data_IF_991409060314
#
_entry.id   IF_991409060314
#
_cell.length_a   1.000
_cell.length_b   1.000
_cell.length_c   1.000
_cell.angle_alpha   90.00
_cell.angle_beta   90.00
_cell.angle_gamma   90.00
#
_symmetry.space_group_name_H-M   'P 1'
#
loop_
_entity.id
_entity.type
_entity.pdbx_description
1 polymer ?
#
# COMPACT_ATOMS: atom_id res chain seq x y z
N UNK A 1 10.09 2.43 11.74
CA UNK A 1 9.17 2.76 11.34
C UNK A 1 8.42 1.48 10.29
N UNK A 2 7.64 0.91 11.19
CA UNK A 2 6.31 -0.05 10.00
C UNK A 2 6.12 0.80 9.17
N UNK A 3 6.23 0.53 7.63
CA UNK A 3 5.65 1.34 6.40
C UNK A 3 4.47 0.56 5.50
N UNK A 4 3.41 1.16 5.80
CA UNK A 4 2.48 0.35 4.51
C UNK A 4 2.49 0.68 3.27
N UNK A 5 3.02 0.47 2.27
CA UNK A 5 2.65 1.20 1.18
C UNK A 5 1.71 0.64 0.52
N UNK A 6 1.15 1.77 -0.10
CA UNK A 6 -0.05 1.71 -1.06
C UNK A 6 0.34 1.24 -2.04
N UNK A 7 -1.10 0.41 -2.48
CA UNK A 7 -0.49 -0.22 -3.87
C UNK A 7 0.19 0.89 -5.21
N UNK A 8 0.08 2.18 -5.54
CA UNK A 8 1.13 2.30 -6.49
C UNK A 8 2.37 2.97 -5.82
N UNK A 9 2.69 3.08 -4.74
CA UNK A 9 3.97 3.31 -4.07
C UNK A 9 4.50 2.10 -3.99
N UNK A 10 4.02 1.18 -3.53
CA UNK A 10 4.60 -0.20 -3.78
C UNK A 10 5.27 -0.72 -5.37
N UNK A 11 4.20 -0.70 -6.35
CA UNK A 11 4.68 -1.02 -7.57
C UNK A 11 5.68 0.74 -7.89
N UNK A 12 5.27 1.84 -7.80
CA UNK A 12 6.25 2.83 -8.35
C UNK A 12 8.30 2.49 -7.22
N UNK A 13 7.92 2.05 -5.79
CA UNK A 13 9.02 1.43 -5.25
C UNK A 13 10.22 0.57 -6.02
N UNK A 14 9.16 -0.22 -6.52
CA UNK A 14 9.70 -1.57 -7.38
C UNK A 14 10.16 -1.52 -8.60
N UNK A 15 9.06 -0.49 -9.76
CA UNK A 15 9.72 -0.28 -10.95
C UNK A 15 9.80 0.85 -11.51
N UNK A 16 9.57 1.91 -10.63
CA UNK A 16 9.96 3.41 -11.38
C UNK A 16 10.12 4.60 -9.87
N UNK A 17 11.54 4.26 -8.91
CA UNK A 17 11.51 4.68 -8.18
C UNK A 17 11.78 6.53 -8.42
N UNK A 18 12.03 6.64 -9.54
CA UNK A 18 11.58 8.55 -9.76
C UNK A 18 10.55 8.95 -10.06
N UNK A 19 9.20 8.41 -10.12
CA UNK A 19 7.60 8.20 -9.39
C UNK A 19 7.29 9.17 -7.87
N UNK A 20 8.36 8.33 -7.00
CA UNK A 20 8.07 8.96 -5.62
C UNK A 20 8.01 10.16 -4.98
N UNK A 21 7.63 10.67 -4.24
CA UNK A 21 8.50 12.54 -4.19
C UNK A 21 9.57 11.88 -3.16
N UNK A 22 10.36 13.34 -2.85
CA UNK A 22 11.46 13.08 -2.50
C UNK A 22 11.34 12.63 -1.15
N UNK A 23 10.80 12.61 -0.31
CA UNK A 23 10.55 12.14 1.39
C UNK A 23 9.56 11.19 1.25
N UNK A 24 8.99 10.21 -0.24
CA UNK A 24 8.36 9.08 0.10
C UNK A 24 10.19 7.90 -0.23
N UNK A 25 10.49 8.46 -1.61
CA UNK A 25 11.86 7.69 -1.70
C UNK A 25 12.46 7.55 -0.30
N UNK A 26 12.88 8.71 0.23
CA UNK A 26 13.75 8.69 1.81
C UNK A 26 13.50 7.74 2.80
N UNK A 27 12.08 7.74 2.84
CA UNK A 27 11.31 6.84 3.71
C UNK A 27 11.84 5.02 3.16
N UNK A 28 11.44 5.09 2.10
CA UNK A 28 11.81 3.88 1.16
C UNK A 28 13.57 3.17 1.22
N UNK A 29 14.24 4.29 1.45
CA UNK A 29 15.35 3.82 1.61
C UNK A 29 16.06 3.81 3.07
N UNK A 30 15.06 4.40 3.73
CA UNK A 30 15.81 4.07 5.46
C UNK A 30 16.06 2.92 5.60
N UNK A 31 17.17 1.98 6.21
CA UNK A 31 17.32 1.04 6.37
C UNK A 31 16.43 0.62 7.84
N UNK A 32 16.49 1.78 8.45
CA UNK A 32 15.51 1.73 9.76
C UNK A 32 14.25 1.27 9.87
N UNK A 33 13.56 1.54 8.29
CA UNK A 33 12.02 1.29 8.31
C UNK A 33 11.79 -0.14 7.77
N UNK A 34 11.05 -0.63 7.97
CA UNK A 34 10.50 -1.81 7.88
C UNK A 34 9.19 -1.79 6.20
N UNK A 35 9.53 -1.89 5.81
CA UNK A 35 8.48 -1.93 4.19
C UNK A 35 7.61 -2.84 3.84
N UNK A 36 5.95 -2.85 3.66
CA UNK A 36 5.96 -4.07 4.23
C UNK A 36 4.63 -3.70 3.00
N UNK A 37 4.11 -4.70 1.84
CA UNK A 37 2.93 -4.40 1.14
C UNK A 37 1.78 -5.51 1.70
N UNK A 38 0.41 -5.44 1.47
CA UNK A 38 -0.31 -5.63 1.89
C UNK A 38 -0.69 -7.05 0.59
N UNK A 39 -1.43 -8.13 0.92
CA UNK A 39 -1.97 -9.17 -0.27
C UNK A 39 -2.94 -8.43 -0.77
N UNK A 40 -3.76 -7.17 -0.08
CA UNK A 40 -4.97 -6.37 -0.65
C UNK A 40 -4.53 -5.95 -1.87
N UNK A 41 -2.97 -5.04 -2.06
CA UNK A 41 -2.72 -4.58 -2.92
C UNK A 41 -1.93 -5.43 -4.38
N UNK A 42 -1.40 -6.85 -3.88
CA UNK A 42 -1.14 -8.00 -4.58
C UNK A 42 -2.36 -7.90 -5.63
N UNK A 43 -3.94 -7.95 -4.64
CA UNK A 43 -4.88 -8.53 -5.06
C UNK A 43 -5.56 -7.05 -6.22
N UNK A 44 -5.20 -6.27 -6.09
CA UNK A 44 -5.86 -4.95 -6.94
C UNK A 44 -4.96 -4.90 -8.18
N UNK A 45 -3.53 -4.85 -7.92
CA UNK A 45 -3.06 -5.08 -9.22
C UNK A 45 -3.41 -5.95 -9.73
N UNK A 46 -3.58 -7.56 -10.02
CA UNK A 46 -4.28 -8.54 -10.26
C UNK A 46 -5.23 -8.26 -11.12
N UNK A 47 -6.39 -7.70 -10.32
CA UNK A 47 -7.50 -7.15 -10.86
C UNK A 47 -7.63 -6.33 -11.86
N UNK A 48 -6.96 -4.89 -11.57
CA UNK A 48 -6.52 -4.06 -12.55
C UNK A 48 -5.73 -4.97 -13.99
N UNK A 49 -4.69 -5.26 -13.86
CA UNK A 49 -4.27 -6.00 -15.00
C UNK A 49 -4.72 -6.65 -15.77
N UNK A 50 -5.76 -7.70 -15.15
CA UNK A 50 -6.60 -8.56 -15.81
C UNK A 50 -8.20 -7.71 -17.05
N UNK A 51 -8.22 -6.59 -15.96
CA UNK A 51 -8.90 -5.34 -16.75
C UNK A 51 -8.44 -4.59 -18.00
N UNK A 52 -7.31 -4.97 -17.93
CA UNK A 52 -6.60 -3.79 -18.96
C UNK A 52 -6.30 -2.59 -18.66
N UNK A 53 -6.47 -1.98 -17.37
CA UNK A 53 -6.65 -0.74 -16.62
C UNK A 53 -4.60 -0.45 -16.68
N UNK A 54 -4.12 0.78 -17.15
CA UNK A 54 -3.17 0.91 -17.54
C UNK A 54 -2.46 1.32 -15.79
N UNK A 55 -3.16 2.10 -15.01
CA UNK A 55 -2.80 2.01 -13.74
C UNK A 55 -1.54 1.74 -12.75
N UNK A 56 -1.60 0.55 -13.18
CA UNK A 56 -0.68 -0.60 -12.46
C UNK A 56 -0.38 -1.52 -13.79
N UNK A 57 0.69 -0.76 -14.42
CA UNK A 57 1.29 -1.48 -15.89
C UNK A 57 2.70 -2.25 -14.77
N UNK A 58 2.69 -3.07 -14.70
CA UNK A 58 4.22 -4.18 -14.10
C UNK A 58 4.64 -4.76 -15.29
N UNK A 59 5.99 -4.51 -15.57
CA UNK A 59 6.75 -4.82 -16.81
C UNK A 59 7.26 -6.37 -16.40
N UNK A 60 7.79 -6.71 -15.17
CA UNK A 60 7.61 -7.58 -14.42
C UNK A 60 6.72 -8.45 -14.15
N UNK A 61 6.72 -9.91 -14.47
CA UNK A 61 5.52 -10.65 -14.02
C UNK A 61 5.30 -10.50 -12.38
N UNK A 62 4.13 -10.29 -12.07
CA UNK A 62 3.93 -10.33 -10.44
C UNK A 62 4.24 -11.04 -9.16
N UNK A 63 4.50 -12.44 -9.97
CA UNK A 63 4.83 -13.54 -8.80
C UNK A 63 6.46 -12.72 -8.83
N UNK A 64 7.47 -12.99 -9.65
CA UNK A 64 8.71 -12.17 -9.90
C UNK A 64 8.76 -11.15 -9.08
N UNK A 65 8.17 -9.90 -9.08
CA UNK A 65 7.97 -8.90 -8.79
C UNK A 65 8.26 -8.96 -7.74
N UNK A 66 7.58 -9.48 -6.72
CA UNK A 66 7.34 -10.13 -5.08
C UNK A 66 8.24 -10.63 -4.60
N UNK A 67 8.81 -11.77 -5.41
CA UNK A 67 9.61 -12.16 -4.91
C UNK A 67 11.39 -11.79 -4.97
N UNK A 68 11.18 -10.96 -6.17
CA UNK A 68 12.52 -9.77 -5.91
C UNK A 68 12.61 -8.51 -5.14
N UNK A 69 11.15 -8.06 -4.68
CA UNK A 69 11.31 -6.75 -3.86
C UNK A 69 11.30 -7.68 -2.07
N UNK A 70 10.83 -9.26 -2.11
CA UNK A 70 11.31 -9.24 -0.70
C UNK A 70 12.70 -9.77 -0.24
N UNK A 71 13.22 -10.51 -1.73
CA UNK A 71 14.98 -11.03 -1.63
C UNK A 71 15.77 -9.69 -1.39
N UNK A 72 15.50 -8.38 -2.09
CA UNK A 72 16.47 -7.65 -2.37
C UNK A 72 16.04 -6.64 -1.68
N UNK A 73 14.99 -6.05 -1.38
CA UNK A 73 14.23 -4.49 -0.59
C UNK A 73 13.95 -5.01 0.99
N UNK A 74 13.96 -6.35 1.13
CA UNK A 74 13.25 -6.27 2.40
C UNK A 74 12.17 -6.42 2.79
N UNK A 75 11.21 -6.48 1.23
CA UNK A 75 9.40 -5.77 1.14
C UNK A 75 8.89 -7.23 2.29
N UNK A 76 8.24 -6.92 3.16
CA UNK A 76 7.40 -7.92 3.72
C UNK A 76 5.90 -7.92 3.10
N UNK A 77 5.09 -8.97 2.75
CA UNK A 77 3.99 -9.38 2.56
C UNK A 77 3.18 -9.67 3.80
N UNK A 78 1.85 -8.83 3.87
CA UNK A 78 0.82 -8.60 5.17
C UNK A 78 -0.43 -9.28 4.88
N UNK A 79 -0.28 -10.56 5.53
CA UNK A 79 -1.76 -10.97 4.90
C UNK A 79 -3.20 -10.61 5.57
N UNK A 80 -3.99 -10.35 4.89
CA UNK A 80 -5.46 -10.47 5.50
C UNK A 80 -6.13 -11.21 6.49
N UNK A 81 -6.35 -10.55 7.64
CA UNK A 81 -6.74 -11.39 8.54
C UNK A 81 -8.34 -10.85 8.98
N UNK A 82 -8.94 -11.67 9.66
CA UNK A 82 -10.08 -11.46 10.45
C UNK A 82 -10.10 -10.15 10.83
N UNK A 83 -8.87 -9.90 12.12
CA UNK A 83 -9.34 -8.62 12.50
C UNK A 83 -8.83 -7.16 11.77
N UNK A 84 -8.28 -7.62 10.75
CA UNK A 84 -8.29 -6.46 9.69
C UNK A 84 -9.49 -6.11 9.19
N UNK A 85 -10.48 -6.59 8.77
CA UNK A 85 -11.77 -6.99 8.31
C UNK A 85 -12.43 -5.97 9.20
N UNK A 86 -12.16 -6.83 10.10
CA UNK A 86 -13.68 -6.56 11.39
C UNK A 86 -13.06 -5.30 11.57
N UNK A 87 -11.70 -4.28 12.03
CA UNK A 87 -11.49 -3.20 12.08
C UNK A 87 -12.47 -2.29 11.42
N UNK A 88 -12.81 -2.47 10.05
CA UNK A 88 -13.61 -1.87 8.73
C UNK A 88 -14.82 -1.20 9.90
N UNK A 89 -15.91 -2.15 11.02
CA UNK A 89 -16.53 -1.52 11.49
C UNK A 89 -16.50 0.23 11.66
N UNK A 90 -15.31 -0.04 12.52
CA UNK A 90 -15.09 1.20 13.67
C UNK A 90 -14.28 2.52 12.32
N UNK A 91 -14.08 2.44 11.12
CA UNK A 91 -13.44 3.22 10.40
C UNK A 91 -14.83 4.03 9.70
N UNK A 92 -14.75 5.73 9.62
CA UNK A 92 -15.36 6.49 9.43
C UNK A 92 -15.86 6.39 7.38
N UNK A 93 -17.04 6.62 7.26
CA UNK A 93 -17.32 6.42 6.00
C UNK A 93 -17.55 7.76 5.12
N UNK A 94 -16.86 8.15 4.65
CA UNK A 94 -16.91 9.39 3.58
C UNK A 94 -17.58 9.22 2.13
N UNK A 95 -18.56 9.95 1.65
CA UNK A 95 -19.37 9.58 0.25
C UNK A 95 -18.12 9.90 -0.64
N UNK A 96 -17.19 10.91 -0.62
CA UNK A 96 -15.89 10.34 -1.90
C UNK A 96 -15.04 9.88 -1.55
N UNK A 97 -14.90 8.91 -0.55
CA UNK A 97 -14.05 7.79 -0.93
C UNK A 97 -14.39 6.56 0.44
N UNK A 98 -15.09 5.70 -1.07
CA UNK A 98 -15.46 4.69 -1.19
C UNK A 98 -14.67 3.09 -1.18
N UNK A 99 -13.95 3.56 -1.72
CA UNK A 99 -12.63 2.36 -2.73
C UNK A 99 -12.59 1.31 -1.23
N UNK A 100 -12.99 0.11 -1.56
CA UNK A 100 -13.15 -1.00 -0.78
C UNK A 100 -11.48 -1.39 -0.42
N UNK A 101 -10.59 -1.76 -1.43
CA UNK A 101 -9.05 -1.90 -1.34
C UNK A 101 -8.93 -0.84 -0.16
N UNK A 102 -8.59 0.33 -0.64
CA UNK A 102 -8.13 1.89 -0.02
C UNK A 102 -8.62 1.54 1.52
N UNK A 103 -9.76 1.13 1.65
CA UNK A 103 -10.23 1.34 3.53
C UNK A 103 -9.54 0.30 4.08
N UNK A 104 -9.67 -1.05 3.38
CA UNK A 104 -8.92 -2.44 3.89
C UNK A 104 -7.71 -2.26 4.22
N UNK A 105 -7.05 -0.85 3.36
CA UNK A 105 -5.21 -0.92 4.09
C UNK A 105 -4.96 0.10 4.68
N UNK A 106 -6.31 0.95 5.16
CA UNK A 106 -6.00 1.40 6.45
C UNK A 106 -6.61 1.29 7.63
N UNK A 107 -7.37 0.25 7.46
CA UNK A 107 -7.99 -0.97 8.62
C UNK A 107 -6.34 -1.72 8.83
N UNK A 108 -5.79 -2.03 8.22
CA UNK A 108 -4.63 -2.51 8.35
C UNK A 108 -3.57 -2.02 9.04
N UNK A 109 -3.46 -1.17 8.91
CA UNK A 109 -2.31 -0.21 9.02
C UNK A 109 -2.56 0.22 10.63
N UNK A 110 -4.32 0.52 10.78
CA UNK A 110 -4.01 0.75 11.99
C UNK A 110 -4.34 -0.44 13.52
N UNK A 111 -4.69 -1.77 12.60
CA UNK A 111 -4.32 -3.15 13.28
C UNK A 111 -2.84 -3.16 13.79
N UNK A 112 -2.28 -3.36 12.45
CA UNK A 112 -0.41 -3.21 12.51
C UNK A 112 -0.02 -2.67 13.19
N UNK A 113 -0.49 -1.13 13.75
CA UNK A 113 0.33 -0.15 14.25
C UNK A 113 1.64 0.23 13.65
N UNK A 114 0.72 0.02 11.73
CA UNK A 114 2.08 0.62 10.85
C UNK A 114 1.48 2.18 10.31
N UNK A 115 2.47 2.77 9.72
CA UNK A 115 2.49 3.71 9.13
C UNK A 115 1.83 3.57 7.68
N UNK A 116 0.66 4.35 6.86
CA UNK A 116 0.31 4.19 5.72
C UNK A 116 1.08 5.08 5.01
N UNK A 117 1.86 4.51 3.48
CA UNK A 117 2.58 5.75 2.45
C UNK A 117 2.00 5.59 1.51
N UNK A 118 1.07 6.95 1.11
CA UNK A 118 0.01 6.88 -0.30
C UNK A 118 0.34 8.32 -0.57
N UNK A 119 0.16 8.30 -2.25
CA UNK A 119 0.30 9.66 -2.79
C UNK A 119 -1.16 9.82 -3.24
N UNK A 120 -2.16 8.90 -2.85
CA UNK A 120 -3.26 9.60 -3.28
C UNK A 120 -3.96 10.21 -2.57
N UNK A 121 -4.70 11.19 -2.85
CA UNK A 121 -5.51 12.44 -2.50
C UNK A 121 -6.93 12.45 -1.55
N UNK A 122 -7.53 11.11 -2.20
CA UNK A 122 -8.58 10.94 -1.51
C UNK A 122 -8.07 10.38 -0.03
N UNK A 123 -7.33 9.65 -0.01
CA UNK A 123 -6.75 9.41 1.29
C UNK A 123 -6.45 10.61 2.47
N UNK A 124 -5.52 11.70 1.60
CA UNK A 124 -5.25 12.63 2.66
C UNK A 124 -6.19 14.23 2.70
N UNK A 125 -7.49 13.77 2.06
CA UNK A 125 -8.47 14.94 1.83
C UNK A 125 -9.37 14.55 3.25
N UNK A 126 -9.04 13.19 3.79
CA UNK A 126 -10.29 12.61 5.05
C UNK A 126 -9.39 12.41 6.05
N UNK A 127 -9.90 12.53 7.06
CA UNK A 127 -9.37 11.91 8.91
C UNK A 127 -9.54 11.13 9.27
N UNK A 128 -8.76 10.23 9.05
CA UNK A 128 -8.90 8.86 9.35
C UNK A 128 -7.34 8.36 10.56
N UNK A 129 -8.01 7.56 11.42
CA UNK A 129 -6.90 7.55 12.93
C UNK A 129 -6.20 6.13 12.68
N UNK A 130 -5.45 7.26 11.59
CA UNK A 130 -3.85 6.14 11.16
C UNK A 130 -3.27 7.46 10.58
N UNK A 131 -1.49 6.82 10.86
CA UNK A 131 -0.61 7.73 10.36
C UNK A 131 -0.31 7.79 8.78
N UNK A 132 -0.70 8.74 8.35
CA UNK A 132 -0.95 8.85 6.76
C UNK A 132 0.56 9.74 6.20
N UNK A 133 1.33 9.13 5.61
CA UNK A 133 2.69 10.04 4.93
C UNK A 133 1.99 9.91 3.23
N UNK A 134 3.05 11.04 2.46
CA UNK A 134 3.25 10.58 1.35
C UNK A 134 4.46 11.64 0.69
#
# INVERSE_FOLDING_TARGET
MKLLLDTHIFVWWAEEPEKLSRRALALCQDPDNTLVVSVVSIWEIQIKHQLGKAEYVVATPLNELIKSQREQNDVAILPVESTHVLALQNLPMYPTHKDPFDRLLIAQAIVEGATLLSADDKMHKHSYPVTLLR
#
